data_IF_248511904579
#
_entry.id   IF_248511904579
#
_cell.length_a   1.000
_cell.length_b   1.000
_cell.length_c   1.000
_cell.angle_alpha   90.00
_cell.angle_beta   90.00
_cell.angle_gamma   90.00
#
_symmetry.space_group_name_H-M   'P 1'
#
loop_
_entity.id
_entity.type
_entity.pdbx_description
1 polymer ?
#
# COMPACT_ATOMS: atom_id res chain seq x y z
N UNK A 1 -34.68 -49.08 -1.35
CA UNK A 1 -36.41 -49.65 -1.51
C UNK A 1 -35.87 -50.67 -2.51
N UNK A 2 -36.92 -51.51 -2.93
CA UNK A 2 -37.25 -52.44 -3.78
C UNK A 2 -37.95 -51.71 -5.11
N UNK A 3 -37.60 -52.45 -6.25
CA UNK A 3 -38.40 -51.86 -7.39
C UNK A 3 -40.18 -52.06 -7.26
N UNK A 4 -40.38 -52.59 -6.42
CA UNK A 4 -42.00 -52.60 -6.71
C UNK A 4 -42.74 -51.68 -5.63
N UNK A 5 -41.63 -50.81 -4.99
CA UNK A 5 -41.80 -49.57 -3.92
C UNK A 5 -42.09 -48.34 -5.37
N UNK A 6 -40.65 -48.64 -5.75
CA UNK A 6 -39.88 -47.34 -6.66
C UNK A 6 -40.92 -47.28 -8.03
N UNK A 7 -41.27 -48.39 -8.16
CA UNK A 7 -42.51 -48.31 -9.36
C UNK A 7 -43.56 -47.06 -9.00
N UNK A 8 -44.73 -47.90 -7.98
CA UNK A 8 -45.38 -47.22 -7.57
C UNK A 8 -45.21 -46.14 -7.23
N UNK A 9 -44.25 -45.49 -6.75
CA UNK A 9 -43.85 -43.91 -6.47
C UNK A 9 -44.08 -43.08 -7.58
N UNK A 10 -42.88 -44.19 -8.84
CA UNK A 10 -42.60 -42.72 -9.68
C UNK A 10 -44.16 -43.14 -10.26
N UNK A 11 -44.80 -43.92 -10.53
CA UNK A 11 -46.25 -43.87 -11.19
C UNK A 11 -46.89 -42.90 -10.56
N UNK A 12 -47.13 -42.67 -9.19
CA UNK A 12 -47.75 -41.80 -8.60
C UNK A 12 -47.45 -40.47 -9.33
N UNK A 13 -45.45 -39.94 -9.32
CA UNK A 13 -45.81 -38.59 -9.12
C UNK A 13 -45.99 -38.56 -10.90
N UNK A 14 -45.93 -39.16 -11.61
CA UNK A 14 -46.58 -38.54 -12.91
C UNK A 14 -48.69 -38.73 -12.88
N UNK A 15 -49.01 -38.81 -12.16
CA UNK A 15 -49.99 -38.93 -11.74
C UNK A 15 -50.88 -39.77 -12.58
N UNK A 16 -50.40 -41.19 -12.60
CA UNK A 16 -51.34 -42.14 -13.66
C UNK A 16 -51.50 -43.20 -12.71
N UNK A 17 -52.80 -43.38 -12.92
CA UNK A 17 -53.34 -45.08 -12.56
C UNK A 17 -52.57 -45.73 -12.82
N UNK A 18 -53.08 -47.30 -11.91
CA UNK A 18 -52.32 -48.66 -12.70
C UNK A 18 -53.07 -49.10 -13.47
N UNK A 19 -54.15 -48.79 -14.44
CA UNK A 19 -54.94 -49.06 -15.58
C UNK A 19 -54.33 -48.51 -16.75
N UNK A 20 -54.19 -46.73 -16.48
CA UNK A 20 -53.29 -46.13 -17.40
C UNK A 20 -52.13 -46.13 -17.62
N UNK A 21 -51.02 -46.87 -16.16
CA UNK A 21 -49.68 -47.60 -16.79
C UNK A 21 -50.01 -48.80 -17.61
N UNK A 22 -50.77 -50.14 -17.23
CA UNK A 22 -50.81 -51.11 -17.67
C UNK A 22 -51.19 -51.04 -19.54
N UNK A 23 -52.15 -49.62 -19.83
CA UNK A 23 -52.47 -49.49 -21.47
C UNK A 23 -51.30 -49.26 -22.18
N UNK A 24 -50.63 -48.32 -21.68
CA UNK A 24 -49.32 -47.32 -21.93
C UNK A 24 -47.92 -48.83 -22.44
N UNK A 25 -48.26 -49.95 -21.51
CA UNK A 25 -47.35 -50.65 -21.21
C UNK A 25 -47.95 -52.50 -22.26
N UNK A 26 -49.00 -52.06 -22.73
CA UNK A 26 -49.91 -52.95 -23.14
C UNK A 26 -49.79 -54.23 -22.39
N UNK A 27 -49.84 -54.14 -21.14
CA UNK A 27 -50.38 -55.24 -20.10
C UNK A 27 -51.56 -55.21 -19.50
N UNK A 28 -51.74 -56.33 -18.77
CA UNK A 28 -53.10 -56.04 -18.01
C UNK A 28 -52.79 -55.82 -16.75
N UNK A 29 -54.15 -54.69 -15.92
CA UNK A 29 -53.46 -53.85 -15.00
C UNK A 29 -53.48 -55.00 -13.96
N UNK A 30 -53.78 -56.44 -14.08
CA UNK A 30 -52.98 -57.23 -13.24
C UNK A 30 -51.97 -57.59 -12.38
N UNK A 31 -51.23 -57.52 -13.81
CA UNK A 31 -49.52 -57.19 -14.27
C UNK A 31 -48.85 -56.09 -13.49
N UNK A 32 -49.21 -54.80 -13.70
CA UNK A 32 -49.41 -53.94 -12.91
C UNK A 32 -48.95 -54.41 -11.50
N UNK A 33 -50.26 -54.21 -11.14
CA UNK A 33 -50.33 -54.81 -9.63
C UNK A 33 -49.41 -55.54 -9.13
N UNK A 34 -49.40 -56.82 -9.68
CA UNK A 34 -48.45 -57.86 -9.26
C UNK A 34 -47.05 -57.30 -9.29
N UNK A 35 -46.45 -56.25 -9.77
CA UNK A 35 -45.18 -55.61 -9.76
C UNK A 35 -45.30 -54.91 -8.42
N UNK A 36 -46.07 -53.80 -8.40
CA UNK A 36 -45.78 -52.65 -7.32
C UNK A 36 -46.75 -53.63 -6.10
N UNK A 37 -46.86 -54.57 -5.80
CA UNK A 37 -46.86 -55.62 -4.75
C UNK A 37 -45.75 -56.58 -4.89
N UNK A 38 -44.86 -56.41 -5.23
CA UNK A 38 -43.62 -57.64 -5.38
C UNK A 38 -44.07 -58.69 -5.39
N UNK A 39 -44.79 -59.00 -6.15
CA UNK A 39 -45.38 -60.51 -6.29
C UNK A 39 -44.87 -61.45 -7.99
N UNK A 40 -44.80 -60.41 -8.70
CA UNK A 40 -43.64 -60.62 -9.71
C UNK A 40 -42.75 -59.82 -10.40
N UNK A 41 -42.13 -59.92 -10.96
CA UNK A 41 -41.10 -59.13 -11.74
C UNK A 41 -41.34 -58.76 -13.58
N UNK A 42 -41.25 -57.19 -13.70
CA UNK A 42 -41.20 -57.11 -15.32
C UNK A 42 -40.27 -57.66 -16.16
N UNK A 43 -39.92 -58.08 -16.77
CA UNK A 43 -39.03 -58.27 -18.02
C UNK A 43 -38.23 -57.32 -18.30
N UNK A 44 -37.18 -57.67 -18.52
CA UNK A 44 -36.52 -55.99 -18.94
C UNK A 44 -36.62 -55.33 -20.01
N UNK A 45 -37.03 -55.44 -21.11
CA UNK A 45 -38.10 -54.72 -22.03
C UNK A 45 -38.84 -54.33 -21.62
N UNK A 46 -39.95 -54.71 -20.71
CA UNK A 46 -40.87 -53.65 -19.79
C UNK A 46 -40.23 -52.91 -18.78
N UNK A 47 -39.30 -52.67 -18.35
CA UNK A 47 -38.57 -52.14 -17.37
C UNK A 47 -37.70 -51.09 -17.91
N UNK A 48 -37.35 -51.33 -19.58
CA UNK A 48 -36.91 -50.23 -20.25
C UNK A 48 -37.91 -49.33 -20.60
N UNK A 49 -39.28 -49.74 -21.07
CA UNK A 49 -40.46 -48.99 -21.18
C UNK A 49 -41.13 -48.38 -20.21
N UNK A 50 -41.14 -48.66 -19.19
CA UNK A 50 -41.50 -47.96 -17.74
C UNK A 50 -40.64 -47.23 -17.46
N UNK A 51 -39.17 -47.04 -17.67
CA UNK A 51 -38.26 -46.08 -17.62
C UNK A 51 -38.52 -45.10 -18.45
N UNK A 52 -39.06 -45.08 -20.02
CA UNK A 52 -39.38 -44.25 -20.39
C UNK A 52 -40.76 -43.35 -20.33
N UNK A 53 -41.90 -44.15 -20.28
CA UNK A 53 -42.93 -43.45 -19.78
C UNK A 53 -42.88 -43.06 -18.66
N UNK A 54 -42.32 -43.21 -17.40
CA UNK A 54 -42.69 -42.59 -16.43
C UNK A 54 -41.11 -41.22 -16.17
N UNK A 55 -40.51 -41.22 -16.77
CA UNK A 55 -39.44 -40.34 -17.16
C UNK A 55 -38.50 -40.27 -16.31
N UNK A 56 -37.97 -41.25 -15.97
CA UNK A 56 -36.93 -41.94 -14.76
C UNK A 56 -35.74 -42.35 -15.07
N UNK A 57 -34.32 -42.92 -14.82
CA UNK A 57 -33.75 -43.66 -15.45
C UNK A 57 -33.91 -45.23 -14.55
N UNK A 58 -32.77 -46.26 -15.46
CA UNK A 58 -33.62 -47.36 -15.35
C UNK A 58 -32.51 -47.75 -13.25
N UNK A 59 -31.41 -46.72 -12.70
CA UNK A 59 -31.29 -46.83 -11.59
C UNK A 59 -32.11 -45.97 -10.79
N UNK A 60 -33.44 -45.73 -11.13
CA UNK A 60 -34.62 -44.90 -10.04
C UNK A 60 -35.68 -45.53 -9.98
N UNK A 61 -35.27 -47.23 -10.90
CA UNK A 61 -36.78 -48.24 -11.05
C UNK A 61 -35.67 -49.25 -10.18
N UNK A 62 -34.36 -49.32 -10.34
CA UNK A 62 -33.59 -50.89 -10.04
C UNK A 62 -33.58 -51.00 -8.70
N UNK A 63 -33.51 -52.21 -7.81
CA UNK A 63 -33.62 -52.43 -6.30
C UNK A 63 -31.99 -51.66 -6.04
N UNK A 64 -31.91 -50.80 -4.95
CA UNK A 64 -30.71 -50.20 -4.25
C UNK A 64 -29.54 -51.00 -3.97
N UNK A 65 -29.85 -52.69 -3.60
CA UNK A 65 -28.94 -53.66 -3.62
C UNK A 65 -28.21 -54.19 -4.88
N UNK A 66 -28.84 -53.88 -6.15
CA UNK A 66 -28.39 -54.65 -7.64
C UNK A 66 -27.21 -53.48 -8.08
N UNK A 67 -26.92 -52.08 -7.90
CA UNK A 67 -26.40 -51.19 -8.25
C UNK A 67 -25.22 -51.28 -7.25
N UNK A 68 -24.23 -52.12 -6.96
CA UNK A 68 -23.17 -51.75 -6.78
C UNK A 68 -21.76 -51.12 -7.55
N UNK A 69 -22.09 -49.97 -7.71
CA UNK A 69 -21.15 -48.79 -8.37
C UNK A 69 -19.79 -49.38 -7.71
N UNK A 70 -18.87 -49.90 -8.43
CA UNK A 70 -17.32 -50.46 -8.19
C UNK A 70 -16.53 -48.95 -7.40
N UNK A 71 -17.18 -48.29 -6.63
CA UNK A 71 -16.62 -47.24 -5.94
C UNK A 71 -16.24 -47.78 -4.69
N UNK A 72 -14.69 -47.38 -4.59
CA UNK A 72 -14.28 -47.27 -3.52
C UNK A 72 -14.99 -46.92 -1.65
N UNK A 73 -14.36 -47.59 -1.04
CA UNK A 73 -15.21 -47.71 0.43
C UNK A 73 -15.95 -46.22 0.88
N UNK A 74 -16.82 -45.98 0.74
CA UNK A 74 -17.59 -44.46 1.59
C UNK A 74 -16.85 -44.23 2.76
N UNK A 75 -15.74 -43.75 3.09
CA UNK A 75 -15.55 -43.44 4.52
C UNK A 75 -16.65 -41.87 4.81
N UNK A 76 -16.61 -42.01 5.84
CA UNK A 76 -17.69 -41.43 6.63
C UNK A 76 -18.03 -39.98 6.37
N UNK A 77 -18.72 -39.00 5.61
CA UNK A 77 -19.45 -37.90 5.77
C UNK A 77 -17.89 -36.75 5.48
N UNK A 78 -17.28 -36.57 4.73
CA UNK A 78 -16.30 -35.53 4.96
C UNK A 78 -16.84 -34.51 4.14
N UNK A 79 -16.97 -33.32 5.44
CA UNK A 79 -17.19 -31.86 5.04
C UNK A 79 -16.76 -31.84 3.70
N UNK A 80 -17.44 -31.22 2.45
CA UNK A 80 -17.06 -30.77 1.44
C UNK A 80 -15.20 -29.78 1.83
N UNK A 81 -14.46 -30.09 1.78
CA UNK A 81 -13.74 -29.32 2.07
C UNK A 81 -12.90 -28.77 0.79
N UNK A 82 -12.92 -27.56 0.49
CA UNK A 82 -12.93 -26.97 -0.30
C UNK A 82 -11.24 -27.42 -0.49
N UNK A 83 -10.01 -27.65 0.32
CA UNK A 83 -8.70 -28.04 0.63
C UNK A 83 -8.62 -29.74 -0.36
N UNK A 84 -9.62 -30.69 -0.25
CA UNK A 84 -9.54 -31.51 -1.18
C UNK A 84 -9.80 -31.71 -1.60
N UNK A 85 -10.55 -30.85 -3.03
CA UNK A 85 -11.12 -30.45 -4.10
C UNK A 85 -9.97 -29.70 -4.68
N UNK A 86 -9.12 -28.97 -3.70
CA UNK A 86 -7.94 -28.16 -4.30
C UNK A 86 -6.57 -29.18 -4.15
N UNK A 87 -6.96 -29.98 -3.40
CA UNK A 87 -5.78 -31.00 -3.52
C UNK A 87 -5.19 -32.00 -4.36
N UNK A 88 -6.54 -32.76 -4.76
CA UNK A 88 -7.01 -33.52 -6.08
C UNK A 88 -6.88 -32.83 -6.96
N UNK A 89 -6.94 -31.44 -7.50
CA UNK A 89 -6.99 -30.62 -8.35
C UNK A 89 -4.97 -30.00 -8.84
N UNK A 90 -4.66 -30.30 -7.65
CA UNK A 90 -2.88 -29.98 -7.78
C UNK A 90 -2.21 -31.60 -8.22
N UNK A 91 -3.05 -32.59 -7.33
CA UNK A 91 -2.22 -34.03 -7.69
C UNK A 91 -2.74 -34.20 -8.98
N UNK A 92 -3.74 -33.89 -9.69
CA UNK A 92 -4.31 -34.33 -10.91
C UNK A 92 -2.98 -33.51 -11.97
N UNK A 93 -2.86 -32.05 -11.45
CA UNK A 93 -1.92 -31.23 -12.39
C UNK A 93 -0.44 -31.21 -12.29
N UNK A 94 0.04 -31.90 -11.08
CA UNK A 94 1.42 -32.63 -11.02
C UNK A 94 1.57 -34.13 -11.89
N UNK A 95 0.47 -34.76 -11.65
CA UNK A 95 0.28 -36.16 -12.38
C UNK A 95 0.09 -35.78 -13.96
N UNK A 96 -0.67 -34.75 -14.89
CA UNK A 96 -0.42 -34.73 -16.12
C UNK A 96 1.14 -33.80 -16.38
N UNK A 97 1.54 -32.96 -15.44
CA UNK A 97 2.82 -32.57 -15.66
C UNK A 97 4.37 -33.56 -15.89
N UNK A 98 3.80 -34.81 -14.25
CA UNK A 98 4.88 -35.72 -14.61
C UNK A 98 4.60 -36.57 -16.10
N UNK A 99 3.30 -37.30 -16.52
CA UNK A 99 2.87 -37.51 -17.63
C UNK A 99 3.36 -36.71 -19.11
N UNK A 100 3.50 -35.89 -19.26
CA UNK A 100 4.18 -35.14 -20.42
C UNK A 100 5.84 -34.75 -20.31
N UNK A 101 6.49 -34.59 -19.28
CA UNK A 101 7.84 -34.40 -18.56
C UNK A 101 8.10 -36.46 -19.24
N UNK A 102 7.75 -37.32 -19.01
CA UNK A 102 7.89 -38.68 -19.18
C UNK A 102 7.80 -38.86 -20.46
N UNK A 103 6.44 -38.11 -21.30
CA UNK A 103 6.72 -38.11 -23.05
C UNK A 103 7.37 -37.65 -23.65
N UNK A 104 8.46 -36.52 -23.39
CA UNK A 104 9.06 -35.94 -23.83
C UNK A 104 10.61 -36.40 -23.88
N UNK A 105 10.82 -36.28 -25.46
CA UNK A 105 12.35 -36.60 -25.31
C UNK A 105 13.58 -35.54 -24.68
N UNK A 106 14.60 -36.42 -25.01
CA UNK A 106 15.86 -35.74 -23.95
C UNK A 106 15.92 -34.11 -24.38
N UNK A 107 15.64 -33.84 -25.62
CA UNK A 107 16.22 -32.46 -26.01
C UNK A 107 14.78 -31.45 -25.72
N UNK A 108 13.40 -31.89 -25.73
CA UNK A 108 12.24 -31.48 -25.47
C UNK A 108 12.26 -31.16 -23.97
N UNK A 109 12.87 -31.73 -22.82
CA UNK A 109 12.89 -31.50 -21.67
C UNK A 109 13.89 -30.45 -21.72
N UNK A 110 14.67 -30.28 -21.80
CA UNK A 110 16.29 -29.44 -21.83
C UNK A 110 15.53 -27.99 -22.40
N UNK A 111 15.19 -28.22 -23.69
CA UNK A 111 14.24 -27.07 -24.15
C UNK A 111 13.27 -26.60 -23.22
N UNK A 112 12.55 -27.13 -22.78
CA UNK A 112 11.09 -26.73 -21.95
C UNK A 112 11.70 -26.25 -20.87
N UNK A 113 12.47 -27.27 -20.05
CA UNK A 113 13.58 -26.10 -18.95
C UNK A 113 13.80 -24.66 -19.18
N UNK A 114 14.82 -24.50 -20.20
CA UNK A 114 15.23 -23.65 -20.54
C UNK A 114 14.25 -22.02 -21.05
N UNK A 115 13.58 -22.72 -21.71
CA UNK A 115 12.27 -21.60 -21.85
C UNK A 115 11.30 -21.08 -20.46
N UNK A 116 11.50 -22.28 -19.74
CA UNK A 116 10.77 -21.74 -17.94
C UNK A 116 11.68 -20.96 -17.39
N UNK A 117 12.88 -21.39 -17.52
CA UNK A 117 13.79 -20.33 -16.86
C UNK A 117 13.99 -19.22 -16.75
N UNK A 118 14.26 -18.83 -18.50
CA UNK A 118 14.04 -17.87 -19.04
C UNK A 118 12.86 -16.83 -18.85
N UNK A 119 12.02 -17.42 -18.88
CA UNK A 119 10.43 -16.83 -18.25
C UNK A 119 10.85 -16.25 -17.14
N UNK A 120 11.03 -17.11 -15.79
CA UNK A 120 10.92 -17.00 -14.95
C UNK A 120 12.10 -16.37 -13.60
N UNK A 121 13.68 -16.17 -15.24
CA UNK A 121 14.29 -14.95 -14.85
C UNK A 121 13.66 -13.42 -15.79
N UNK A 122 12.76 -13.80 -16.60
CA UNK A 122 12.11 -12.18 -17.13
C UNK A 122 10.92 -11.67 -15.91
N UNK A 123 10.02 -12.54 -15.47
CA UNK A 123 9.19 -12.13 -14.72
C UNK A 123 10.09 -11.87 -13.29
N UNK A 124 11.11 -12.15 -12.56
CA UNK A 124 11.80 -11.88 -11.86
C UNK A 124 12.74 -10.36 -11.94
N UNK A 125 13.09 -10.00 -12.95
CA UNK A 125 13.60 -8.96 -13.56
C UNK A 125 12.77 -8.20 -13.15
N UNK A 126 11.48 -7.97 -14.16
CA UNK A 126 10.40 -6.84 -14.18
C UNK A 126 9.91 -6.67 -12.80
N UNK A 127 9.76 -8.09 -11.67
CA UNK A 127 9.50 -7.96 -10.03
C UNK A 127 10.70 -6.86 -9.31
N UNK A 128 11.80 -7.24 -9.59
CA UNK A 128 13.06 -6.59 -8.93
C UNK A 128 12.90 -4.81 -9.25
N UNK A 129 12.35 -4.93 -10.74
CA UNK A 129 12.56 -3.16 -11.22
C UNK A 129 11.12 -2.37 -10.52
N UNK A 130 9.95 -3.51 -10.60
CA UNK A 130 8.77 -2.92 -9.75
C UNK A 130 8.87 -2.09 -8.09
N UNK A 131 9.99 -3.14 -7.74
CA UNK A 131 10.31 -3.30 -6.03
C UNK A 131 10.82 -2.04 -6.09
N UNK A 132 11.98 -1.93 -7.02
CA UNK A 132 12.94 -0.77 -6.65
C UNK A 132 12.47 0.46 -7.23
N UNK A 133 11.76 0.94 -7.84
CA UNK A 133 10.87 1.88 -7.74
C UNK A 133 10.03 2.26 -7.04
N UNK A 134 9.18 1.26 -5.87
CA UNK A 134 8.20 1.56 -5.27
C UNK A 134 9.06 1.63 -3.89
N UNK A 135 9.97 1.09 -3.09
CA UNK A 135 10.89 1.46 -2.47
C UNK A 135 11.31 2.56 -2.38
N UNK A 136 11.73 3.42 -3.30
CA UNK A 136 12.56 4.44 -3.92
C UNK A 136 10.92 5.57 -3.31
N UNK A 137 10.46 4.96 -3.81
CA UNK A 137 8.88 6.58 -3.78
C UNK A 137 8.59 6.26 -2.54
N UNK A 138 8.22 5.32 -1.76
CA UNK A 138 8.08 5.09 -0.76
C UNK A 138 8.86 5.78 0.45
N UNK A 139 10.31 5.53 0.31
CA UNK A 139 10.71 6.12 0.95
C UNK A 139 11.73 7.78 1.05
N UNK A 140 10.45 8.61 -0.37
CA UNK A 140 10.31 10.04 -0.10
C UNK A 140 9.18 10.28 -0.06
N UNK A 141 8.23 9.93 0.31
CA UNK A 141 7.03 9.61 0.49
C UNK A 141 6.77 10.23 1.95
N UNK A 142 7.35 8.88 2.65
CA UNK A 142 7.52 9.14 4.02
C UNK A 142 9.02 9.65 4.57
N UNK A 143 9.15 11.19 4.00
CA UNK A 143 10.55 11.67 4.25
C UNK A 143 10.65 12.56 5.40
N UNK A 144 8.83 12.89 6.02
CA UNK A 144 8.84 13.55 6.75
C UNK A 144 8.83 13.08 8.11
N UNK A 145 8.87 11.48 8.07
CA UNK A 145 8.91 10.87 9.46
C UNK A 145 10.15 10.67 9.91
N UNK A 146 10.38 10.92 11.58
CA UNK A 146 11.57 10.36 12.37
C UNK A 146 12.22 9.36 11.61
N UNK A 147 13.65 9.64 11.64
CA UNK A 147 14.20 8.20 11.06
C UNK A 147 14.58 7.08 11.45
N UNK A 148 14.32 7.07 12.81
CA UNK A 148 14.08 5.56 12.94
C UNK A 148 12.84 4.93 13.06
N UNK A 149 11.79 5.70 13.39
CA UNK A 149 10.23 5.23 12.52
C UNK A 149 9.94 5.07 10.79
N UNK A 150 10.75 5.90 10.11
CA UNK A 150 10.48 5.46 8.53
C UNK A 150 11.44 4.15 8.22
N UNK A 151 12.31 3.63 8.98
CA UNK A 151 12.70 2.99 8.50
C UNK A 151 12.20 1.87 8.34
N UNK A 152 11.60 1.22 9.21
CA UNK A 152 10.79 0.06 10.24
C UNK A 152 9.66 0.32 9.10
N UNK A 153 8.81 1.50 9.45
CA UNK A 153 7.21 1.69 8.71
C UNK A 153 8.09 1.34 6.94
N UNK A 154 8.56 2.02 6.50
CA UNK A 154 8.53 1.51 5.32
C UNK A 154 9.22 0.22 4.68
N UNK A 155 10.22 -0.34 5.39
CA UNK A 155 10.68 -1.67 5.46
C UNK A 155 9.40 -2.84 5.54
N UNK A 156 8.37 -2.52 6.17
CA UNK A 156 7.02 -3.18 6.46
C UNK A 156 6.09 -3.25 5.03
N UNK A 157 6.31 -1.68 4.90
CA UNK A 157 5.35 -2.23 3.53
C UNK A 157 5.93 -2.43 2.38
N UNK A 158 7.33 -2.23 2.12
CA UNK A 158 7.90 -2.86 1.17
C UNK A 158 8.18 -4.41 0.76
N UNK A 159 8.12 -5.38 2.47
CA UNK A 159 8.04 -6.56 2.44
C UNK A 159 7.06 -7.00 2.14
N UNK A 160 5.79 -6.60 2.07
CA UNK A 160 4.24 -6.80 1.98
C UNK A 160 4.26 -6.53 0.14
N UNK A 161 4.75 -5.30 -0.67
CA UNK A 161 4.50 -5.42 -1.80
C UNK A 161 5.92 -6.36 -2.43
N UNK A 162 7.29 -6.86 -2.08
CA UNK A 162 7.66 -7.84 -2.28
C UNK A 162 7.11 -9.20 -2.28
N UNK A 163 6.52 -9.92 -1.24
CA UNK A 163 5.55 -10.78 -1.53
C UNK A 163 4.23 -10.68 -2.30
N UNK A 164 3.73 -9.54 -2.35
CA UNK A 164 2.64 -9.71 -3.46
C UNK A 164 3.59 -9.24 -4.95
N UNK A 165 4.03 -9.03 -5.59
CA UNK A 165 5.26 -9.46 -6.42
C UNK A 165 5.44 -10.74 -6.93
N UNK A 166 6.41 -11.57 -5.60
CA UNK A 166 6.16 -12.67 -6.34
C UNK A 166 5.44 -13.94 -6.84
N UNK A 167 4.25 -13.50 -5.65
CA UNK A 167 2.86 -14.44 -5.85
C UNK A 167 2.24 -14.18 -7.02
N UNK A 168 2.11 -12.92 -7.47
CA UNK A 168 1.76 -12.37 -9.33
C UNK A 168 2.50 -13.15 -9.90
N UNK A 169 3.89 -13.05 -9.67
CA UNK A 169 4.62 -13.80 -11.09
C UNK A 169 4.48 -14.86 -10.76
N UNK A 170 4.78 -15.79 -9.74
CA UNK A 170 4.41 -17.47 -9.44
C UNK A 170 2.98 -17.82 -10.30
N UNK A 171 2.15 -17.19 -10.06
CA UNK A 171 0.94 -16.87 -10.43
C UNK A 171 0.63 -17.38 -12.83
N UNK A 172 1.89 -16.00 -12.92
CA UNK A 172 1.82 -15.89 -14.25
C UNK A 172 2.50 -17.00 -14.59
N UNK A 173 3.66 -17.21 -14.45
CA UNK A 173 4.49 -18.36 -14.08
C UNK A 173 4.03 -19.58 -14.32
N UNK A 174 2.95 -20.01 -13.57
CA UNK A 174 2.29 -21.42 -13.70
C UNK A 174 0.88 -21.19 -14.94
N UNK A 175 0.36 -19.90 -14.91
CA UNK A 175 -0.53 -19.92 -16.40
C UNK A 175 -0.06 -20.42 -17.58
N UNK A 176 1.48 -19.41 -17.82
CA UNK A 176 2.06 -19.26 -18.69
C UNK A 176 2.52 -20.90 -19.04
N UNK A 177 3.28 -21.93 -17.89
CA UNK A 177 3.80 -23.24 -17.76
C UNK A 177 2.75 -23.97 -18.54
N UNK A 178 0.99 -23.93 -18.11
CA UNK A 178 -0.30 -24.89 -18.44
C UNK A 178 -0.17 -24.39 -19.88
N UNK A 179 -0.68 -22.97 -20.20
CA UNK A 179 -1.29 -22.97 -21.51
C UNK A 179 0.13 -23.35 -22.47
N UNK A 180 1.36 -23.18 -22.33
CA UNK A 180 2.31 -23.49 -23.20
C UNK A 180 2.71 -25.00 -23.27
N UNK A 181 2.34 -25.89 -22.16
CA UNK A 181 2.91 -27.46 -21.96
C UNK A 181 1.84 -28.19 -22.06
N UNK A 182 1.25 -27.81 -20.65
CA UNK A 182 -0.34 -28.93 -20.32
C UNK A 182 -1.18 -28.71 -21.53
N UNK A 183 -1.91 -27.36 -21.99
CA UNK A 183 -2.97 -27.62 -22.86
C UNK A 183 -2.72 -27.86 -23.91
N UNK A 184 -1.73 -28.01 -24.55
CA UNK A 184 -0.74 -28.83 -26.11
C UNK A 184 -0.99 -30.01 -25.72
N UNK A 185 -0.29 -30.66 -25.13
CA UNK A 185 -0.80 -31.67 -25.18
C UNK A 185 -1.79 -32.44 -24.83
N UNK A 186 -3.14 -31.84 -24.17
CA UNK A 186 -4.11 -32.11 -24.28
C UNK A 186 -4.72 -32.33 -25.90
N UNK A 187 -4.19 -31.04 -26.19
CA UNK A 187 -4.97 -31.13 -27.72
C UNK A 187 -4.36 -31.67 -28.87
N UNK A 188 -3.30 -32.33 -28.41
CA UNK A 188 -2.11 -33.61 -29.20
C UNK A 188 -3.03 -34.73 -29.61
N UNK A 189 -3.06 -35.31 -27.91
CA UNK A 189 -4.10 -36.21 -27.28
C UNK A 189 -5.21 -36.60 -28.48
N UNK A 190 -5.78 -35.30 -28.20
CA UNK A 190 -7.30 -35.43 -28.41
C UNK A 190 -7.28 -35.87 -30.45
N UNK A 191 -6.22 -35.21 -30.86
CA UNK A 191 -6.14 -34.90 -32.30
C UNK A 191 -6.04 -36.70 -32.61
N UNK A 192 -4.97 -37.37 -31.83
CA UNK A 192 -4.18 -38.62 -31.99
C UNK A 192 -5.46 -39.72 -31.68
N UNK A 193 -6.30 -39.54 -31.11
CA UNK A 193 -7.48 -40.45 -30.90
C UNK A 193 -8.77 -40.45 -31.62
N UNK A 194 -8.86 -39.00 -32.56
CA UNK A 194 -10.02 -38.76 -33.42
C UNK A 194 -9.12 -39.20 -34.50
N UNK A 195 -7.92 -39.62 -34.80
CA UNK A 195 -7.40 -40.01 -35.70
C UNK A 195 -7.71 -41.53 -35.96
N UNK A 196 -7.91 -41.99 -34.82
CA UNK A 196 -7.81 -44.08 -34.44
C UNK A 196 -8.88 -44.28 -35.01
N UNK A 197 -10.45 -43.51 -34.65
CA UNK A 197 -12.00 -43.71 -35.21
C UNK A 197 -12.15 -44.24 -36.62
N UNK A 198 -11.29 -43.28 -37.66
CA UNK A 198 -11.96 -43.23 -38.91
C UNK A 198 -12.00 -44.18 -39.64
N UNK A 199 -11.99 -45.45 -39.39
CA UNK A 199 -12.34 -46.53 -39.74
C UNK A 199 -13.65 -47.57 -39.21
N UNK A 200 -14.44 -47.22 -39.15
CA UNK A 200 -15.92 -47.98 -39.37
C UNK A 200 -17.56 -47.17 -40.63
N UNK A 201 -17.19 -48.25 -41.21
CA UNK A 201 -18.36 -47.76 -42.47
C UNK A 201 -19.23 -46.58 -42.81
N UNK A 202 -19.38 -46.03 -43.88
CA UNK A 202 -20.18 -45.62 -44.65
C UNK A 202 -21.29 -45.27 -44.31
N UNK A 203 -21.18 -43.94 -43.93
CA UNK A 203 -22.60 -43.53 -43.95
C UNK A 203 -21.84 -42.06 -42.76
N UNK A 204 -21.67 -41.16 -44.07
CA UNK A 204 -21.61 -39.46 -43.96
C UNK A 204 -23.19 -38.58 -43.34
N UNK A 205 -22.68 -39.05 -42.10
CA UNK A 205 -23.57 -37.62 -41.15
C UNK A 205 -22.37 -36.87 -40.13
N UNK A 206 -22.51 -35.68 -41.23
CA UNK A 206 -21.40 -34.59 -40.63
C UNK A 206 -21.31 -34.76 -38.98
N UNK A 207 -20.73 -35.14 -38.46
CA UNK A 207 -20.42 -34.22 -37.26
C UNK A 207 -20.58 -33.15 -36.86
N UNK A 208 -21.96 -32.56 -36.45
CA UNK A 208 -22.07 -31.31 -35.85
C UNK A 208 -20.96 -31.07 -35.23
N UNK A 209 -20.11 -30.13 -35.63
CA UNK A 209 -18.86 -29.72 -34.66
C UNK A 209 -19.37 -28.79 -33.46
N UNK A 210 -19.71 -29.18 -32.63
CA UNK A 210 -19.93 -28.80 -30.73
C UNK A 210 -18.65 -28.04 -30.69
N UNK A 211 -18.06 -27.19 -30.82
CA UNK A 211 -16.85 -26.64 -30.31
C UNK A 211 -17.43 -26.59 -29.01
N UNK A 212 -17.31 -27.34 -27.80
CA UNK A 212 -17.20 -27.26 -26.84
C UNK A 212 -16.16 -26.51 -26.63
N UNK A 213 -16.11 -25.51 -25.86
CA UNK A 213 -14.56 -24.98 -25.50
C UNK A 213 -14.49 -24.92 -24.55
N UNK A 214 -14.75 -26.00 -23.44
CA UNK A 214 -13.93 -26.62 -22.36
C UNK A 214 -12.50 -26.36 -22.10
N UNK A 215 -12.04 -24.85 -22.22
CA UNK A 215 -11.22 -24.14 -21.27
C UNK A 215 -11.54 -24.85 -19.94
N UNK A 216 -11.31 -25.54 -19.04
CA UNK A 216 -11.12 -26.20 -17.83
C UNK A 216 -10.29 -25.21 -17.23
N UNK A 217 -10.36 -24.37 -16.60
CA UNK A 217 -10.03 -23.62 -15.77
C UNK A 217 -9.64 -24.13 -14.73
N UNK A 218 -8.37 -24.52 -14.52
CA UNK A 218 -8.42 -25.32 -13.14
C UNK A 218 -9.06 -24.40 -11.97
N UNK A 219 -9.93 -25.36 -11.39
CA UNK A 219 -9.99 -24.56 -10.08
C UNK A 219 -9.35 -24.38 -9.24
N UNK A 220 -7.87 -25.32 -8.56
CA UNK A 220 -7.39 -24.31 -7.59
C UNK A 220 -6.94 -23.31 -8.19
N UNK A 221 -6.96 -22.40 -9.35
CA UNK A 221 -6.63 -21.34 -9.22
C UNK A 221 -7.67 -20.11 -8.82
N UNK A 222 -9.23 -20.89 -8.11
CA UNK A 222 -10.04 -19.98 -7.47
C UNK A 222 -9.96 -19.22 -5.88
N UNK A 223 -9.38 -20.40 -5.35
CA UNK A 223 -8.81 -20.08 -4.22
C UNK A 223 -8.03 -19.30 -3.78
N UNK A 224 -6.64 -18.85 -4.82
CA UNK A 224 -5.62 -18.34 -4.63
C UNK A 224 -6.07 -17.07 -4.98
N UNK A 225 -6.87 -16.97 -6.32
CA UNK A 225 -7.43 -15.60 -6.73
C UNK A 225 -8.52 -14.59 -5.70
N UNK A 226 -9.30 -15.79 -4.88
CA UNK A 226 -10.13 -15.13 -3.95
C UNK A 226 -9.05 -14.58 -2.99
N UNK A 227 -7.91 -15.36 -2.45
CA UNK A 227 -7.54 -14.79 -1.69
C UNK A 227 -6.20 -13.47 -1.99
N UNK A 228 -6.16 -13.72 -2.96
CA UNK A 228 -5.62 -12.27 -4.06
C UNK A 228 -6.57 -11.41 -3.78
N UNK A 229 -7.42 -11.56 -4.28
CA UNK A 229 -8.77 -10.40 -4.10
C UNK A 229 -8.92 -10.00 -2.87
N UNK A 230 -8.97 -10.86 -1.80
CA UNK A 230 -8.90 -10.27 -0.21
C UNK A 230 -7.87 -9.79 0.29
N UNK A 231 -6.28 -10.21 0.09
CA UNK A 231 -5.34 -9.55 0.43
C UNK A 231 -4.98 -8.10 0.04
N UNK A 232 -5.78 -7.53 -1.48
CA UNK A 232 -5.92 -6.87 -2.55
C UNK A 232 -6.97 -5.80 -2.20
N UNK A 233 -8.12 -5.94 -1.34
CA UNK A 233 -8.69 -5.23 -0.23
C UNK A 233 -8.40 -4.75 1.03
N UNK A 234 -7.70 -5.61 1.73
CA UNK A 234 -6.48 -5.09 3.02
C UNK A 234 -5.94 -4.25 2.64
N UNK A 235 -4.80 -4.81 1.53
CA UNK A 235 -4.11 -3.31 1.10
C UNK A 235 -4.92 -2.23 0.75
N UNK A 236 -5.99 -1.84 -0.10
CA UNK A 236 -6.41 -1.03 -0.22
C UNK A 236 -7.37 -0.39 0.30
N UNK A 237 -7.54 -1.15 1.79
CA UNK A 237 -8.12 -0.78 3.70
C UNK A 237 -7.62 0.21 3.69
N UNK A 238 -6.01 -0.20 4.15
CA UNK A 238 -4.71 0.90 4.63
C UNK A 238 -4.81 1.60 3.72
N UNK A 239 -4.59 1.87 2.57
CA UNK A 239 -4.64 3.06 1.57
C UNK A 239 -5.80 3.98 1.97
N UNK A 240 -6.72 3.45 2.01
CA UNK A 240 -8.32 4.27 1.78
C UNK A 240 -8.00 4.79 3.95
N UNK A 241 -7.39 4.44 4.88
CA UNK A 241 -7.61 4.93 6.03
C UNK A 241 -6.18 6.00 6.03
N UNK A 242 -5.21 5.89 5.00
CA UNK A 242 -4.34 7.11 5.15
C UNK A 242 -4.69 8.20 4.38
N UNK A 243 -5.44 7.97 3.24
CA UNK A 243 -6.03 8.82 2.38
C UNK A 243 -7.29 9.35 3.30
N UNK A 244 -7.51 9.14 4.22
CA UNK A 244 -8.72 9.91 5.05
C UNK A 244 -8.10 10.59 6.01
N UNK A 245 -6.94 10.30 6.76
CA UNK A 245 -5.83 10.93 7.50
C UNK A 245 -5.38 12.07 7.01
N UNK A 246 -4.97 11.86 5.75
CA UNK A 246 -4.49 12.74 4.96
C UNK A 246 -5.63 14.39 4.74
N UNK A 247 -7.06 13.81 5.12
CA UNK A 247 -8.08 14.71 4.06
C UNK A 247 -8.15 15.36 5.20
N UNK A 248 -8.31 14.54 6.72
CA UNK A 248 -8.70 15.60 7.79
C UNK A 248 -7.71 16.44 8.47
N UNK A 249 -6.21 16.65 8.30
CA UNK A 249 -5.23 17.14 7.95
C UNK A 249 -5.13 18.09 7.18
N UNK A 250 -5.90 17.93 5.91
CA UNK A 250 -5.48 19.00 5.10
C UNK A 250 -6.73 19.50 4.89
N UNK A 251 -7.82 19.62 5.84
CA UNK A 251 -8.87 20.55 6.49
C UNK A 251 -8.48 21.14 7.17
N UNK A 252 -8.05 20.30 8.19
CA UNK A 252 -7.56 21.15 9.60
C UNK A 252 -6.54 22.65 8.89
N UNK A 253 -5.68 22.50 8.08
CA UNK A 253 -4.87 22.80 7.21
C UNK A 253 -5.33 24.02 6.73
N UNK A 254 -6.59 24.24 6.18
CA UNK A 254 -7.28 25.08 5.54
C UNK A 254 -8.02 26.00 6.31
N UNK A 255 -8.29 25.34 6.87
CA UNK A 255 -8.95 26.23 8.08
C UNK A 255 -8.12 27.48 9.30
N UNK A 256 -6.74 26.89 9.26
CA UNK A 256 -5.74 28.01 9.62
C UNK A 256 -5.16 28.28 8.59
N UNK A 257 -5.08 28.06 7.23
CA UNK A 257 -5.13 29.41 6.58
C UNK A 257 -6.11 30.01 6.01
N UNK A 258 -7.47 29.80 6.25
CA UNK A 258 -8.32 30.64 6.01
C UNK A 258 -8.42 31.76 7.33
N UNK A 259 -8.09 31.19 8.70
CA UNK A 259 -7.65 32.28 9.77
C UNK A 259 -6.67 33.20 9.11
N UNK A 260 -5.44 32.75 8.82
CA UNK A 260 -4.55 33.87 8.35
C UNK A 260 -4.83 34.34 6.97
N UNK A 261 -5.98 34.08 6.63
CA UNK A 261 -6.48 34.89 5.20
C UNK A 261 -6.14 36.88 5.22
N UNK A 262 -6.68 36.82 6.47
CA UNK A 262 -6.74 38.29 7.73
C UNK A 262 -5.63 39.04 7.07
N UNK A 263 -4.36 38.92 7.35
CA UNK A 263 -2.96 38.86 7.64
C UNK A 263 -2.07 39.07 5.86
N UNK A 264 -2.61 38.20 5.13
CA UNK A 264 -1.90 38.25 3.77
C UNK A 264 -3.14 37.53 2.47
N UNK A 265 -3.05 38.07 1.49
CA UNK A 265 -3.66 37.32 0.18
C UNK A 265 -2.75 36.44 0.10
N UNK A 266 -1.68 36.22 0.01
CA UNK A 266 -1.25 35.08 -0.09
C UNK A 266 -1.39 33.63 0.48
N UNK A 267 -1.72 33.98 1.92
CA UNK A 267 -2.21 32.74 2.51
C UNK A 267 -3.93 32.15 1.82
N UNK A 268 -4.36 33.01 1.55
CA UNK A 268 -6.18 33.05 0.65
C UNK A 268 -5.76 31.76 -0.61
N UNK A 269 -4.50 32.88 -1.33
CA UNK A 269 -4.53 31.38 -2.69
C UNK A 269 -3.47 30.15 -1.92
N UNK A 270 -2.99 29.92 -1.06
CA UNK A 270 -2.44 28.92 -0.69
C UNK A 270 -4.03 28.01 0.11
N UNK A 271 -4.76 28.36 0.44
CA UNK A 271 -5.85 27.76 0.83
C UNK A 271 -6.46 27.35 -0.33
N UNK A 272 -6.75 27.90 -1.50
CA UNK A 272 -7.24 27.66 -2.67
C UNK A 272 -6.94 26.50 -3.31
N UNK A 273 -5.36 26.01 -2.97
CA UNK A 273 -4.76 25.13 -3.54
C UNK A 273 -4.74 23.97 -2.92
N UNK A 274 -4.78 24.13 -1.26
CA UNK A 274 -5.53 23.05 -0.75
C UNK A 274 -6.52 22.69 -0.49
N UNK A 275 -7.57 23.49 -0.68
CA UNK A 275 -8.68 23.10 -1.71
C UNK A 275 -8.80 21.68 -2.63
N UNK A 276 -7.78 22.78 -3.90
CA UNK A 276 -8.00 21.54 -4.42
C UNK A 276 -7.20 20.25 -4.69
N UNK A 277 -6.26 20.12 -3.51
CA UNK A 277 -5.55 18.81 -2.54
C UNK A 277 -6.61 18.25 -2.38
N UNK A 278 -7.84 18.74 -1.47
CA UNK A 278 -8.87 17.60 -0.86
C UNK A 278 -9.88 17.19 -1.47
N UNK A 279 -10.27 18.12 -2.66
CA UNK A 279 -10.73 17.39 -3.65
C UNK A 279 -10.41 16.23 -4.49
N UNK A 280 -8.87 16.77 -4.61
CA UNK A 280 -7.94 15.28 -5.07
C UNK A 280 -8.28 14.13 -4.28
N UNK A 281 -7.85 14.49 -2.85
CA UNK A 281 -7.59 13.26 -1.61
C UNK A 281 -9.59 12.71 -1.96
N UNK A 282 -10.30 13.62 -1.69
CA UNK A 282 -11.48 13.08 -2.44
C UNK A 282 -11.64 11.95 -3.75
N UNK A 283 -10.97 12.14 -4.17
CA UNK A 283 -11.83 11.79 -5.38
C UNK A 283 -10.27 10.23 -5.66
N UNK A 284 -9.01 10.54 -4.99
CA UNK A 284 -8.72 8.76 -4.51
C UNK A 284 -9.51 7.83 -3.47
N UNK A 285 -9.55 8.57 -2.84
CA UNK A 285 -10.53 7.71 -1.78
C UNK A 285 -12.11 6.79 -2.35
N UNK A 286 -12.52 8.31 -3.38
CA UNK A 286 -14.37 7.44 -4.13
C UNK A 286 -13.34 6.36 -4.64
N UNK A 287 -12.15 6.89 -5.68
CA UNK A 287 -11.89 5.55 -6.34
C UNK A 287 -11.61 4.37 -5.36
N UNK A 288 -10.84 4.30 -3.92
CA UNK A 288 -10.76 2.72 -3.71
C UNK A 288 -11.83 2.12 -2.83
N UNK A 289 -12.59 3.16 -2.83
CA UNK A 289 -14.28 2.88 -2.09
C UNK A 289 -14.54 1.91 -3.22
N UNK A 290 -14.90 2.28 -4.31
CA UNK A 290 -15.55 2.00 -5.76
C UNK A 290 -14.80 0.58 -5.82
N UNK A 291 -13.54 0.86 -5.44
CA UNK A 291 -12.38 -0.43 -6.03
C UNK A 291 -12.46 -1.76 -4.79
N UNK A 292 -12.91 -1.23 -3.75
CA UNK A 292 -12.59 -2.26 -2.51
C UNK A 292 -14.54 -3.25 -2.56
N UNK A 293 -15.32 -2.17 -2.93
CA UNK A 293 -16.57 -2.25 -2.52
C UNK A 293 -17.64 -2.78 -3.95
N UNK A 294 -17.55 -2.06 -4.79
CA UNK A 294 -18.07 -2.23 -5.67
C UNK A 294 -18.04 -2.66 -7.10
N UNK A 295 -16.45 -2.80 -7.62
CA UNK A 295 -15.74 -3.41 -8.63
C UNK A 295 -16.49 -2.46 -9.99
N UNK A 296 -17.42 -1.39 -9.37
CA UNK A 296 -17.80 -0.64 -10.88
C UNK A 296 -16.91 0.59 -10.60
N UNK A 297 -16.20 1.38 -11.51
CA UNK A 297 -15.51 2.37 -11.72
C UNK A 297 -16.44 3.62 -12.03
N UNK A 298 -16.63 4.20 -12.34
CA UNK A 298 -17.61 5.43 -12.62
C UNK A 298 -16.43 6.72 -13.03
N UNK A 299 -15.79 6.56 -14.21
CA UNK A 299 -14.50 7.25 -14.73
C UNK A 299 -14.82 8.67 -14.78
N UNK A 300 -16.16 9.34 -15.49
CA UNK A 300 -16.27 10.68 -16.11
C UNK A 300 -16.35 11.54 -14.75
N UNK A 301 -17.29 11.16 -13.35
CA UNK A 301 -17.15 11.67 -12.57
C UNK A 301 -16.02 12.21 -11.63
N UNK A 302 -15.06 10.77 -11.69
CA UNK A 302 -13.91 10.68 -11.02
C UNK A 302 -13.25 11.92 -11.34
N UNK A 303 -13.15 11.66 -12.65
CA UNK A 303 -12.05 12.52 -14.01
C UNK A 303 -12.15 13.92 -13.78
N UNK A 304 -13.56 14.30 -13.67
CA UNK A 304 -14.13 15.93 -13.68
C UNK A 304 -13.79 16.73 -12.13
N UNK A 305 -13.65 15.78 -10.82
CA UNK A 305 -13.15 16.33 -9.91
C UNK A 305 -11.56 16.44 -9.45
N UNK A 306 -11.17 15.09 -10.09
CA UNK A 306 -9.87 15.53 -10.22
C UNK A 306 -8.90 16.86 -10.68
N UNK A 307 -9.95 16.90 -12.18
CA UNK A 307 -9.55 17.87 -12.96
C UNK A 307 -9.99 19.25 -12.46
N UNK A 308 -10.83 19.38 -11.78
CA UNK A 308 -11.28 20.51 -10.88
C UNK A 308 -10.19 20.94 -9.78
N UNK A 309 -9.69 19.62 -9.11
CA UNK A 309 -8.98 20.11 -8.03
C UNK A 309 -7.15 20.31 -8.65
N UNK A 310 -7.05 19.47 -9.78
CA UNK A 310 -5.91 20.07 -10.38
C UNK A 310 -5.74 22.05 -10.70
N UNK A 311 -6.78 22.29 -11.13
CA UNK A 311 -6.97 23.54 -11.71
C UNK A 311 -6.58 24.42 -10.26
N UNK A 312 -7.31 24.19 -9.07
CA UNK A 312 -7.45 24.72 -8.42
C UNK A 312 -6.35 24.92 -7.53
N UNK A 313 -5.22 23.88 -7.53
CA UNK A 313 -4.04 23.71 -6.86
C UNK A 313 -3.15 24.32 -8.19
N UNK A 314 -3.53 24.65 -9.19
CA UNK A 314 -2.45 25.81 -10.28
C UNK A 314 -3.01 27.10 -9.99
N UNK A 315 -3.93 27.52 -9.91
CA UNK A 315 -4.52 28.67 -9.79
C UNK A 315 -4.25 29.24 -8.29
N UNK A 316 -4.23 28.23 -7.18
CA UNK A 316 -4.26 28.77 -5.88
C UNK A 316 -2.29 28.93 -5.76
N UNK A 317 -1.66 27.69 -6.24
CA UNK A 317 -0.68 27.98 -6.11
C UNK A 317 0.11 28.53 -6.73
N UNK A 318 0.24 29.39 -8.05
CA UNK A 318 0.27 30.22 -9.04
C UNK A 318 0.29 31.98 -8.58
N UNK A 319 -1.17 32.10 -8.18
CA UNK A 319 -1.13 33.16 -7.48
C UNK A 319 -0.81 34.02 -6.42
N UNK A 320 -0.90 32.65 -5.33
CA UNK A 320 -0.19 32.21 -4.12
C UNK A 320 1.51 32.84 -3.89
N UNK A 321 2.09 32.46 -4.71
CA UNK A 321 3.79 32.37 -4.88
C UNK A 321 3.88 34.16 -5.65
N UNK A 322 2.63 34.21 -6.85
CA UNK A 322 3.30 35.77 -7.54
C UNK A 322 2.86 37.02 -6.76
N UNK A 323 1.66 36.57 -5.29
CA UNK A 323 1.77 37.26 -3.91
C UNK A 323 2.82 37.40 -3.25
N UNK A 324 3.98 36.92 -3.08
CA UNK A 324 4.70 35.73 -1.93
C UNK A 324 6.20 37.00 -3.03
N UNK A 325 6.20 37.14 -4.08
CA UNK A 325 7.35 37.60 -4.69
C UNK A 325 7.16 39.37 -4.96
N UNK A 326 5.86 39.85 -4.59
CA UNK A 326 6.01 41.19 -4.23
C UNK A 326 6.12 41.56 -3.64
N UNK A 327 6.66 40.53 -1.61
CA UNK A 327 7.19 41.20 -0.44
C UNK A 327 8.61 42.04 -0.61
N UNK A 328 9.06 42.79 0.04
CA UNK A 328 9.92 43.36 0.22
C UNK A 328 10.93 42.72 0.91
N UNK A 329 12.36 42.48 0.55
CA UNK A 329 13.42 41.87 1.36
C UNK A 329 13.94 42.64 2.86
N UNK A 330 13.39 42.58 3.85
CA UNK A 330 13.99 43.08 4.93
C UNK A 330 15.85 42.14 4.98
N UNK A 331 16.78 43.54 4.88
CA UNK A 331 17.68 42.70 4.84
C UNK A 331 18.83 43.61 6.28
N UNK A 332 18.33 44.57 7.09
CA UNK A 332 19.17 45.32 7.79
C UNK A 332 17.79 45.44 8.78
N UNK A 333 18.21 46.06 9.96
CA UNK A 333 17.36 46.51 11.37
C UNK A 333 17.53 48.26 11.49
N UNK A 334 16.65 48.67 11.76
CA UNK A 334 16.66 50.20 12.14
C UNK A 334 17.08 50.06 13.23
N UNK A 335 17.69 51.10 13.66
CA UNK A 335 17.69 51.74 14.99
C UNK A 335 16.92 51.38 16.43
N UNK A 336 16.10 51.54 16.24
CA UNK A 336 13.92 52.18 16.62
C UNK A 336 14.15 50.27 16.49
N UNK A 337 14.79 49.61 16.02
CA UNK A 337 14.19 48.15 16.45
C UNK A 337 15.21 47.00 17.31
N UNK A 338 16.12 48.06 18.11
CA UNK A 338 17.31 47.29 19.17
C UNK A 338 16.88 47.62 20.32
N UNK A 339 17.11 46.40 21.17
CA UNK A 339 16.69 47.17 22.72
C UNK A 339 17.95 46.93 23.22
N UNK A 340 18.82 48.35 23.86
CA UNK A 340 19.82 48.19 24.44
C UNK A 340 19.74 47.74 26.08
N UNK A 341 20.56 46.75 26.50
CA UNK A 341 20.13 46.16 27.50
C UNK A 341 21.90 46.73 28.21
N UNK A 342 21.77 47.59 29.31
CA UNK A 342 23.26 47.52 30.18
C UNK A 342 23.31 46.86 31.78
N UNK A 343 24.54 46.11 31.74
CA UNK A 343 24.40 45.65 33.00
C UNK A 343 26.31 45.40 33.40
N UNK A 344 26.66 45.43 34.44
CA UNK A 344 27.66 45.06 35.47
C UNK A 344 28.06 44.09 35.84
N UNK A 345 29.02 43.64 35.92
CA UNK A 345 29.39 42.12 36.52
C UNK A 345 31.08 42.00 36.58
N UNK A 346 31.39 41.11 38.07
CA UNK A 346 33.01 41.15 38.14
C UNK A 346 33.02 39.60 37.73
N UNK A 347 33.85 39.27 36.48
CA UNK A 347 34.32 38.07 36.18
C UNK A 347 35.27 37.45 37.03
N UNK A 348 34.64 36.00 37.42
CA UNK A 348 35.60 35.20 38.18
C UNK A 348 36.82 34.81 37.55
N UNK A 349 37.50 34.47 38.27
CA UNK A 349 38.83 34.78 38.28
C UNK A 349 39.66 33.58 37.26
N UNK A 350 38.80 32.38 37.19
CA UNK A 350 38.66 31.18 35.70
C UNK A 350 38.36 31.56 34.31
N UNK A 351 37.79 32.52 34.46
CA UNK A 351 37.02 33.31 33.03
C UNK A 351 38.38 33.74 32.31
N UNK A 352 38.64 33.40 30.86
CA UNK A 352 39.29 33.43 30.03
C UNK A 352 38.95 34.04 29.15
N UNK A 353 37.91 34.16 28.39
CA UNK A 353 37.17 34.89 26.91
C UNK A 353 35.57 35.29 27.48
N UNK A 354 35.35 36.03 26.51
CA UNK A 354 34.15 35.96 26.25
C UNK A 354 33.18 35.70 24.83
N UNK A 355 32.72 34.78 24.98
CA UNK A 355 31.58 34.24 24.07
C UNK A 355 30.67 35.03 23.54
N UNK A 356 30.52 34.37 22.38
CA UNK A 356 28.96 35.84 21.62
C UNK A 356 28.21 34.73 20.77
N UNK A 357 26.84 34.56 20.71
CA UNK A 357 26.60 33.18 19.86
C UNK A 357 26.60 33.97 18.42
N UNK A 358 26.94 32.38 17.50
CA UNK A 358 27.51 32.78 15.97
C UNK A 358 28.83 34.11 15.81
N UNK A 359 29.65 33.82 16.68
CA UNK A 359 30.81 34.70 16.42
C UNK A 359 30.54 36.55 16.23
N UNK A 360 29.62 36.82 17.04
CA UNK A 360 28.98 38.45 16.76
C UNK A 360 30.30 39.07 17.24
N UNK A 361 30.99 39.96 16.65
CA UNK A 361 31.87 40.89 16.88
C UNK A 361 32.02 41.15 18.32
N UNK A 362 32.55 41.56 19.08
CA UNK A 362 33.03 42.64 20.33
C UNK A 362 33.96 43.31 20.49
N UNK A 363 32.83 44.81 20.59
CA UNK A 363 33.47 46.56 20.79
C UNK A 363 34.11 46.34 21.97
N UNK A 364 35.43 46.91 22.04
CA UNK A 364 35.81 46.91 23.71
C UNK A 364 36.38 48.53 23.67
N UNK A 365 35.81 49.17 25.16
CA UNK A 365 36.03 50.38 25.15
C UNK A 365 36.54 50.19 26.45
N UNK A 366 38.06 50.87 26.55
CA UNK A 366 38.72 50.69 28.13
C UNK A 366 37.97 52.23 28.40
N UNK A 367 38.00 52.15 30.27
CA UNK A 367 37.87 52.93 31.08
C UNK A 367 38.17 52.39 32.43
N UNK A 368 39.47 53.49 32.70
CA UNK A 368 40.26 53.32 33.86
C UNK A 368 39.34 53.90 35.41
N UNK A 369 37.78 54.32 35.12
CA UNK A 369 37.67 53.85 36.70
C UNK A 369 37.10 52.55 37.14
N UNK A 370 37.06 51.64 36.29
CA UNK A 370 36.38 50.36 36.85
C UNK A 370 37.65 49.25 37.43
N UNK A 371 36.98 48.42 38.30
CA UNK A 371 37.47 48.14 39.32
C UNK A 371 38.23 46.43 38.43
N UNK A 372 39.65 45.80 39.36
CA UNK A 372 39.47 44.95 38.43
C UNK A 372 38.64 43.64 38.62
N UNK A 373 38.90 43.28 37.44
CA UNK A 373 38.09 42.26 36.29
C UNK A 373 36.53 42.41 36.33
N UNK A 374 36.24 43.97 36.85
CA UNK A 374 34.91 44.60 36.71
C UNK A 374 34.43 45.33 35.28
N UNK A 375 33.60 44.19 34.33
CA UNK A 375 33.43 44.83 33.04
C UNK A 375 31.53 45.53 33.07
N UNK A 376 31.30 46.16 32.08
CA UNK A 376 29.92 46.92 31.85
C UNK A 376 29.68 46.45 30.46
N UNK A 377 28.78 45.78 30.11
CA UNK A 377 28.51 44.89 28.84
C UNK A 377 26.93 45.71 28.30
N UNK A 378 27.17 46.10 27.35
CA UNK A 378 26.07 46.82 26.61
C UNK A 378 26.01 45.84 25.61
N UNK A 379 24.67 44.98 25.68
CA UNK A 379 24.25 44.57 24.92
C UNK A 379 22.84 45.22 23.50
N UNK A 380 23.19 45.12 22.30
CA UNK A 380 22.06 45.98 21.78
C UNK A 380 21.10 44.72 20.94
N UNK A 381 19.97 44.44 21.30
CA UNK A 381 19.72 43.11 20.80
C UNK A 381 18.45 43.42 20.13
N UNK A 382 18.16 42.70 18.98
CA UNK A 382 16.79 43.29 18.32
C UNK A 382 15.91 42.93 19.15
N UNK A 383 14.80 43.60 19.05
CA UNK A 383 13.33 44.05 20.12
C UNK A 383 12.23 42.97 20.16
N UNK A 384 12.63 41.16 19.28
CA UNK A 384 12.09 40.12 19.56
C UNK A 384 12.76 38.92 19.64
N UNK A 385 14.17 39.39 19.86
CA UNK A 385 14.77 38.28 21.08
C UNK A 385 15.14 38.60 22.09
N UNK A 386 15.25 37.63 23.03
CA UNK A 386 15.85 37.57 24.53
C UNK A 386 17.03 36.91 24.32
N UNK A 387 18.08 37.39 25.51
CA UNK A 387 19.43 37.12 25.61
C UNK A 387 19.43 36.65 26.93
N UNK A 388 20.42 35.42 27.34
CA UNK A 388 21.09 34.98 28.45
C UNK A 388 22.24 35.28 28.63
N UNK A 389 22.74 34.99 30.24
CA UNK A 389 24.32 34.83 30.12
C UNK A 389 24.72 33.96 31.32
N UNK A 390 25.62 33.36 30.78
CA UNK A 390 26.32 31.94 32.12
C UNK A 390 27.57 32.14 32.12
N UNK A 391 28.42 31.44 32.54
CA UNK A 391 29.72 30.64 32.57
C UNK A 391 29.77 29.34 32.28
N UNK A 392 30.23 29.23 31.02
CA UNK A 392 30.92 27.79 30.74
C UNK A 392 32.28 27.25 30.78
N UNK A 393 31.98 25.75 31.36
CA UNK A 393 33.40 25.11 31.41
C UNK A 393 33.41 24.77 29.96
N UNK A 394 34.95 25.09 29.46
CA UNK A 394 35.17 24.59 28.31
C UNK A 394 36.70 23.74 28.52
N UNK A 395 37.13 23.00 27.63
CA UNK A 395 37.69 21.99 27.59
C UNK A 395 39.06 22.53 26.68
N UNK A 396 40.11 23.20 26.83
CA UNK A 396 40.76 23.76 26.47
C UNK A 396 41.90 22.80 26.15
N UNK A 397 42.27 22.95 24.72
CA UNK A 397 43.71 21.53 23.79
C UNK A 397 44.74 22.82 24.43
N UNK A 398 45.65 22.04 25.13
CA UNK A 398 46.80 22.72 25.39
C UNK A 398 47.84 22.74 23.86
N UNK A 399 48.67 23.85 24.29
CA UNK A 399 49.43 24.18 23.19
C UNK A 399 51.06 23.39 23.08
N UNK A 400 51.27 23.59 24.46
CA UNK A 400 52.04 22.38 25.34
C UNK A 400 52.62 21.26 26.28
N UNK A 401 52.41 20.09 25.01
CA UNK A 401 53.40 19.10 25.40
C UNK A 401 52.58 18.20 26.89
N UNK A 402 52.10 18.57 27.63
CA UNK A 402 51.02 18.06 28.91
C UNK A 402 49.49 17.54 29.08
N UNK A 403 49.28 16.29 29.00
CA UNK A 403 48.32 15.67 28.58
C UNK A 403 47.35 15.76 30.00
N UNK A 404 47.09 16.88 30.24
CA UNK A 404 46.19 17.28 31.13
C UNK A 404 45.22 18.59 30.57
N UNK A 405 44.25 18.06 30.31
CA UNK A 405 42.91 18.48 29.86
C UNK A 405 42.47 19.87 30.80
N UNK A 406 42.77 20.74 31.12
CA UNK A 406 42.66 21.95 31.46
C UNK A 406 41.20 22.89 31.29
N UNK A 407 40.30 22.81 32.51
CA UNK A 407 39.60 23.66 32.29
C UNK A 407 39.34 24.99 32.42
N UNK A 408 39.10 25.57 31.19
CA UNK A 408 39.19 27.12 31.05
C UNK A 408 37.52 27.50 30.88
N UNK A 409 37.02 28.29 31.24
CA UNK A 409 35.62 29.08 32.07
C UNK A 409 35.76 30.42 30.71
N UNK A 410 34.35 30.24 30.21
CA UNK A 410 34.04 31.16 29.28
C UNK A 410 32.82 32.00 29.55
N UNK A 411 32.56 33.50 29.65
CA UNK A 411 31.64 34.52 29.51
C UNK A 411 30.60 34.60 29.14
N UNK A 412 30.26 33.58 28.66
CA UNK A 412 29.15 33.53 27.40
C UNK A 412 27.67 33.97 27.21
N UNK A 413 27.46 34.82 26.12
CA UNK A 413 26.18 35.96 26.06
C UNK A 413 25.38 34.51 24.97
N UNK A 414 24.22 34.19 25.03
CA UNK A 414 23.77 33.48 24.60
C UNK A 414 22.09 34.02 23.79
N UNK A 415 21.50 33.48 22.79
CA UNK A 415 19.99 33.75 22.63
C UNK A 415 19.37 32.68 23.20
N UNK A 416 18.58 33.28 24.18
CA UNK A 416 17.45 32.79 24.73
C UNK A 416 16.59 31.86 23.53
N UNK A 417 16.31 30.30 23.87
CA UNK A 417 15.25 29.90 22.48
C UNK A 417 14.13 30.18 21.80
N UNK A 418 14.12 30.99 20.98
CA UNK A 418 13.19 31.69 20.24
C UNK A 418 12.08 30.66 21.16
N UNK A 419 10.31 30.77 21.30
CA UNK A 419 9.40 30.17 21.20
C UNK A 419 8.41 30.13 20.02
N UNK A 420 8.03 28.87 19.98
CA UNK A 420 7.02 28.78 18.82
C UNK A 420 6.01 30.11 18.93
N UNK A 421 5.25 30.70 19.95
CA UNK A 421 4.59 31.70 19.48
C UNK A 421 4.83 32.94 19.28
N UNK A 422 6.41 33.22 19.95
CA UNK A 422 7.24 34.36 19.11
C UNK A 422 7.45 34.10 17.67
N UNK A 423 8.23 33.45 17.44
CA UNK A 423 8.71 32.50 16.23
C UNK A 423 7.21 32.83 15.06
N UNK A 424 5.63 32.47 15.97
CA UNK A 424 4.83 32.47 15.16
C UNK A 424 4.07 33.86 14.71
N UNK A 425 4.20 34.55 16.06
CA UNK A 425 4.29 36.25 16.04
C UNK A 425 4.57 37.09 14.88
N UNK A 426 6.01 36.62 14.76
CA UNK A 426 6.78 37.57 13.91
C UNK A 426 6.42 37.09 12.33
N UNK A 427 5.98 35.99 12.10
CA UNK A 427 5.76 35.73 10.99
C UNK A 427 4.47 36.27 10.44
N UNK A 428 3.29 36.63 11.55
CA UNK A 428 1.99 37.20 11.47
C UNK A 428 2.77 38.46 10.82
N UNK A 429 3.42 38.90 11.52
CA UNK A 429 3.89 40.43 11.41
C UNK A 429 4.12 40.40 9.95
N UNK A 430 5.54 39.54 9.78
CA UNK A 430 6.15 39.36 8.18
C UNK A 430 4.95 39.75 7.42
N UNK A 431 3.48 38.50 7.36
CA UNK A 431 3.13 38.34 6.66
C UNK A 431 2.30 39.71 6.06
N UNK A 432 1.34 40.55 7.67
CA UNK A 432 1.05 41.76 7.70
C UNK A 432 1.87 43.38 7.02
N UNK A 433 3.73 43.22 6.98
CA UNK A 433 4.03 44.35 6.60
C UNK A 433 4.18 43.80 5.20
N UNK A 434 4.08 43.33 4.61
CA UNK A 434 4.54 42.57 3.19
C UNK A 434 6.06 42.54 2.87
N UNK A 435 6.72 41.71 4.03
CA UNK A 435 7.86 42.23 4.40
C UNK A 435 8.49 40.39 4.88
N UNK A 436 9.76 39.92 4.24
CA UNK A 436 10.54 38.71 4.52
C UNK A 436 11.54 39.24 5.39
N UNK A 437 11.44 38.48 6.20
CA UNK A 437 12.75 38.34 7.14
C UNK A 437 13.75 38.08 6.90
N UNK A 438 15.09 38.20 6.08
CA UNK A 438 16.02 37.76 5.69
C UNK A 438 17.55 38.63 6.22
N UNK A 439 17.32 38.96 7.44
CA UNK A 439 18.67 39.70 7.84
C UNK A 439 19.35 38.74 8.54
N UNK A 440 20.74 39.08 8.69
CA UNK A 440 21.60 37.77 8.51
C UNK A 440 22.01 38.09 10.24
N UNK A 441 22.25 36.82 10.73
CA UNK A 441 22.37 36.59 12.15
C UNK A 441 22.92 37.20 12.92
N UNK A 442 24.73 38.04 12.49
CA UNK A 442 25.69 38.40 12.52
C UNK A 442 24.48 40.24 13.01
N UNK A 443 23.59 40.67 12.13
CA UNK A 443 23.18 41.91 12.71
C UNK A 443 22.46 41.91 14.02
N UNK A 444 21.92 40.72 14.51
CA UNK A 444 20.74 40.28 15.36
C UNK A 444 21.27 41.24 16.98
N UNK A 445 22.65 41.10 16.79
CA UNK A 445 22.92 41.75 18.29
C UNK A 445 24.69 42.29 18.11
N UNK A 446 24.56 43.08 18.97
CA UNK A 446 26.19 44.09 19.29
C UNK A 446 26.26 43.99 20.68
N UNK A 447 27.54 43.53 20.99
CA UNK A 447 27.64 43.57 22.18
C UNK A 447 29.21 44.45 22.74
N UNK A 448 28.86 45.28 23.42
CA UNK A 448 30.14 46.36 23.52
C UNK A 448 30.38 46.35 25.24
N UNK A 449 31.70 46.38 25.19
CA UNK A 449 32.31 45.25 26.59
C UNK A 449 32.90 47.06 27.14
N UNK A 450 32.86 47.46 27.91
CA UNK A 450 33.50 48.31 29.03
C UNK A 450 34.36 47.68 30.21
N UNK A 451 35.98 47.96 30.28
CA UNK A 451 36.72 47.24 31.10
C UNK A 451 38.08 48.22 31.47
N UNK A 452 38.58 48.13 32.36
CA UNK A 452 40.00 48.40 32.69
C UNK A 452 40.91 47.90 31.85
N UNK A 453 41.78 48.60 31.98
CA UNK A 453 43.30 48.42 30.55
C UNK A 453 43.81 46.42 31.23
N UNK A 454 44.31 46.31 32.50
CA UNK A 454 44.68 44.89 32.76
C UNK A 454 43.63 44.03 32.68
N UNK A 455 42.35 44.34 32.60
CA UNK A 455 40.96 43.18 32.21
C UNK A 455 41.00 43.09 30.68
N UNK A 456 41.39 43.86 29.75
CA UNK A 456 41.36 43.77 28.41
C UNK A 456 42.16 42.86 27.90
N UNK A 457 43.72 43.51 28.55
CA UNK A 457 44.87 42.38 28.42
C UNK A 457 44.52 41.28 28.57
N UNK A 458 43.94 40.70 29.87
CA UNK A 458 43.69 39.61 30.15
C UNK A 458 42.92 38.87 29.42
N UNK A 459 41.75 39.52 28.66
CA UNK A 459 40.50 39.01 27.54
C UNK A 459 41.40 39.15 26.27
N UNK A 460 42.20 39.73 25.81
CA UNK A 460 42.69 39.32 24.64
C UNK A 460 43.82 38.89 24.39
N UNK A 461 44.42 37.99 25.46
CA UNK A 461 45.69 37.11 25.15
C UNK A 461 45.01 35.59 25.38
N UNK A 462 43.60 35.62 25.23
CA UNK A 462 42.89 33.95 25.29
C UNK A 462 42.30 34.04 24.09
N UNK A 463 42.10 34.46 22.82
CA UNK A 463 41.75 34.64 21.28
C UNK A 463 42.37 34.32 20.63
#
# INVERSE_FOLDING_TARGET
MKFCEKLAKQRKNNNLSQEQLAEMLSVSRQAVSKWENGSSYPDMDKIISISKILNCTLEDLLDDGVIKHDSQPEEPQKRHSWIHDWFQSFLNFTEKTYNMFCRLTWKGKVRCLFELLLIGLFLAAIGAIVYSISDWVLYKIFSFLPYSFRHYFVNILGSIIFFAIVLIGIIIFIRLFKMRYLDYMEDVDMKSSESSDETIDGLVSRPRIIIRDSKKEYSFFGPITKFITWIMRICAFFFFLLFAFFLVCSVLFDVILFYHSIYSMASFFFGLAILGIIMLLFACMRFLYQFIFVLAIGFRKLFLVAMAGLVLIGVGSGLGITVLLTYDEKTSLTEDEYVTSTFTTVLEDDVSWIDTPFNVPLDYVIDPTLGDREIKVEVQLASFLEYDTDTFGHVCPDTENDNSDHLCNSFTIYYKGLSFYEAYHLFLESLQNHTIWAVNRDQWMKVTITCNQETFDALSHSN
#
